data_IF_238219892895
#
_entry.id   IF_238219892895
#
_cell.length_a   1.000
_cell.length_b   1.000
_cell.length_c   1.000
_cell.angle_alpha   90.00
_cell.angle_beta   90.00
_cell.angle_gamma   90.00
#
_symmetry.space_group_name_H-M   'P 1'
#
loop_
_entity.id
_entity.type
_entity.pdbx_description
1 polymer ?
#
# COMPACT_ATOMS: atom_id res chain seq x y z
N UNK A 1 -9.44 5.21 30.13
CA UNK A 1 -9.74 5.39 28.97
C UNK A 1 -8.72 6.66 28.55
N UNK A 2 -7.61 6.15 27.20
CA UNK A 2 -6.42 6.83 27.42
C UNK A 2 -6.94 7.82 26.19
N UNK A 3 -6.70 9.40 26.21
CA UNK A 3 -7.08 10.09 24.94
C UNK A 3 -5.72 10.25 24.08
N UNK A 4 -6.04 9.36 23.32
CA UNK A 4 -4.75 9.32 21.73
C UNK A 4 -5.12 10.82 21.37
N UNK A 5 -4.31 11.77 21.31
CA UNK A 5 -4.26 12.58 20.24
C UNK A 5 -4.86 12.62 19.20
N UNK A 6 -6.00 12.70 18.32
CA UNK A 6 -6.62 12.36 17.25
C UNK A 6 -5.23 12.59 16.30
N UNK A 7 -5.03 11.47 15.52
CA UNK A 7 -4.26 11.66 14.58
C UNK A 7 -4.71 12.49 13.28
N UNK A 8 -4.31 13.26 12.70
CA UNK A 8 -4.32 14.03 11.12
C UNK A 8 -4.00 12.99 10.02
N UNK A 9 -4.14 12.17 10.17
CA UNK A 9 -3.86 11.19 8.23
C UNK A 9 -5.13 12.05 7.27
N UNK A 10 -4.51 11.67 6.04
CA UNK A 10 -5.15 11.40 5.06
C UNK A 10 -6.37 10.27 5.18
N UNK A 11 -7.40 11.12 4.09
CA UNK A 11 -8.87 10.18 4.19
C UNK A 11 -8.45 8.84 3.75
N UNK A 12 -7.82 8.24 2.58
CA UNK A 12 -7.22 7.22 2.38
C UNK A 12 -6.52 6.49 2.74
N UNK A 13 -5.69 6.94 3.98
CA UNK A 13 -4.70 6.07 4.58
C UNK A 13 -5.47 5.51 5.79
N UNK A 14 -6.00 4.27 6.28
CA UNK A 14 -6.43 3.50 7.22
C UNK A 14 -5.72 3.85 8.41
N UNK A 15 -6.25 4.44 9.34
CA UNK A 15 -5.88 4.20 10.93
C UNK A 15 -5.30 2.95 11.39
N UNK A 16 -6.50 1.76 11.42
CA UNK A 16 -5.90 0.55 12.30
C UNK A 16 -4.62 0.10 11.18
N UNK A 17 -4.69 0.10 9.81
CA UNK A 17 -3.53 -0.09 9.37
C UNK A 17 -2.15 0.59 9.39
N UNK A 18 -1.95 1.51 9.90
CA UNK A 18 -0.81 2.17 10.67
C UNK A 18 -0.43 1.60 11.95
N UNK A 19 -1.59 1.47 12.99
CA UNK A 19 -1.51 0.64 13.85
C UNK A 19 -0.96 -0.10 14.27
N UNK A 20 -1.00 -1.32 13.38
CA UNK A 20 -0.67 -2.41 13.26
C UNK A 20 0.72 -2.29 12.56
N UNK A 21 1.14 -1.59 11.60
CA UNK A 21 2.80 -2.01 10.87
C UNK A 21 3.23 -0.67 12.46
N UNK A 22 2.86 -0.03 13.03
CA UNK A 22 3.55 0.42 14.72
C UNK A 22 3.75 -0.82 15.15
N UNK A 23 3.37 -1.80 15.62
CA UNK A 23 3.01 -2.71 16.04
C UNK A 23 4.18 -3.57 15.62
N UNK A 24 4.28 -3.96 14.22
CA UNK A 24 5.46 -4.42 14.03
C UNK A 24 6.58 -4.03 13.80
N UNK A 25 6.70 -2.46 13.65
CA UNK A 25 7.60 -1.96 13.67
C UNK A 25 7.97 -1.94 15.82
N UNK A 26 7.31 -2.05 16.74
CA UNK A 26 8.17 -2.14 17.65
C UNK A 26 8.43 -3.72 18.32
N UNK A 27 7.90 -4.42 17.83
CA UNK A 27 7.90 -6.16 17.86
C UNK A 27 9.31 -6.43 16.96
N UNK A 28 10.23 -5.16 16.31
CA UNK A 28 11.18 -5.82 15.65
C UNK A 28 11.30 -6.59 14.41
N UNK A 29 10.17 -6.36 14.00
CA UNK A 29 10.22 -6.91 12.62
C UNK A 29 11.12 -5.45 11.51
N UNK A 30 11.18 -6.20 10.23
CA UNK A 30 11.70 -5.55 9.23
C UNK A 30 10.74 -4.90 8.20
N UNK A 31 10.62 -3.89 8.66
CA UNK A 31 9.39 -2.98 7.80
C UNK A 31 9.98 -2.82 5.99
N UNK A 32 11.59 -2.85 5.74
CA UNK A 32 12.25 -2.65 4.70
C UNK A 32 11.89 -4.21 3.78
N UNK A 33 12.00 -5.04 4.67
CA UNK A 33 11.13 -6.47 3.83
C UNK A 33 10.08 -6.47 3.54
N UNK A 34 8.97 -5.72 4.25
CA UNK A 34 7.65 -5.27 4.00
C UNK A 34 7.42 -4.31 2.84
N UNK A 35 8.14 -3.69 2.62
CA UNK A 35 8.41 -2.61 1.69
C UNK A 35 8.68 -3.34 0.54
N UNK A 36 9.42 -3.94 0.28
CA UNK A 36 10.27 -4.85 -0.78
C UNK A 36 8.96 -5.99 -1.33
N UNK A 37 9.11 -6.75 -0.43
CA UNK A 37 7.59 -7.73 -0.84
C UNK A 37 6.66 -7.20 -1.51
N UNK A 38 6.46 -5.72 -1.08
CA UNK A 38 5.04 -5.11 -2.14
C UNK A 38 5.46 -4.39 -3.48
N UNK A 39 6.38 -4.02 -3.09
CA UNK A 39 7.02 -3.41 -4.73
C UNK A 39 7.16 -4.39 -5.56
N UNK A 40 7.78 -5.79 -4.99
CA UNK A 40 7.47 -6.89 -5.81
C UNK A 40 6.00 -7.06 -6.23
N UNK A 41 5.43 -7.34 -5.27
CA UNK A 41 3.76 -7.61 -5.62
C UNK A 41 3.76 -6.62 -6.80
N UNK A 42 3.72 -5.22 -6.77
CA UNK A 42 2.73 -4.61 -7.44
C UNK A 42 3.92 -4.47 -8.87
N UNK A 43 5.17 -4.93 -8.82
CA UNK A 43 5.70 -5.12 -10.26
C UNK A 43 4.91 -6.61 -11.10
N UNK A 44 5.08 -7.59 -10.43
CA UNK A 44 3.89 -8.63 -10.71
C UNK A 44 2.67 -8.32 -11.27
N UNK A 45 1.85 -7.81 -10.43
CA UNK A 45 0.51 -7.92 -10.46
C UNK A 45 0.08 -6.63 -11.83
N UNK A 46 0.88 -6.05 -11.83
CA UNK A 46 1.09 -4.51 -12.90
C UNK A 46 0.94 -5.32 -14.12
N UNK A 47 2.58 -6.06 -14.44
CA UNK A 47 2.78 -6.46 -15.69
C UNK A 47 2.24 -7.98 -15.89
N UNK A 48 1.24 -8.54 -14.99
CA UNK A 48 0.50 -9.46 -15.12
C UNK A 48 -1.18 -8.81 -15.73
N UNK A 49 -1.42 -8.09 -15.13
CA UNK A 49 -2.38 -7.86 -15.96
C UNK A 49 -2.37 -6.92 -17.20
N UNK A 50 -1.56 -5.94 -17.21
CA UNK A 50 -0.83 -5.44 -18.60
C UNK A 50 -0.67 -6.98 -19.94
N UNK A 51 0.00 -7.70 -19.28
CA UNK A 51 -0.31 -8.83 -20.32
C UNK A 51 -0.92 -9.70 -20.27
N UNK A 52 -1.98 -9.96 -19.34
CA UNK A 52 -3.42 -10.33 -19.79
C UNK A 52 -4.20 -9.37 -20.21
N UNK A 53 -4.26 -8.33 -20.75
CA UNK A 53 -5.21 -7.55 -21.45
C UNK A 53 -4.68 -7.16 -22.51
N UNK A 54 -3.02 -7.42 -23.10
CA UNK A 54 -2.71 -7.09 -24.22
C UNK A 54 -3.07 -8.44 -24.64
N UNK A 55 -2.63 -9.74 -23.91
CA UNK A 55 -3.09 -11.00 -24.67
C UNK A 55 -4.48 -11.15 -25.39
N UNK A 56 -5.27 -10.87 -24.59
CA UNK A 56 -6.80 -10.79 -24.75
C UNK A 56 -7.17 -9.69 -26.21
N UNK A 57 -6.26 -8.32 -25.96
CA UNK A 57 -6.99 -7.23 -27.41
C UNK A 57 -6.56 -8.01 -28.48
N UNK A 58 -4.88 -8.93 -28.13
CA UNK A 58 -3.82 -9.41 -29.48
C UNK A 58 -4.19 -10.62 -30.22
N UNK A 59 -4.38 -11.35 -28.79
CA UNK A 59 -4.31 -12.98 -29.29
C UNK A 59 -5.60 -13.43 -29.41
N UNK A 60 -7.10 -12.77 -29.06
CA UNK A 60 -8.01 -13.27 -28.83
C UNK A 60 -9.03 -12.28 -29.66
N UNK A 61 -10.51 -12.67 -30.70
CA UNK A 61 -11.22 -11.58 -30.66
C UNK A 61 -11.95 -11.07 -29.30
N UNK A 62 -11.36 -10.76 -28.48
CA UNK A 62 -12.32 -10.18 -27.54
C UNK A 62 -12.91 -8.66 -27.74
N UNK A 63 -13.91 -8.06 -26.87
CA UNK A 63 -14.19 -6.82 -26.95
C UNK A 63 -13.20 -6.04 -26.58
N UNK A 64 -12.35 -4.92 -27.42
CA UNK A 64 -11.71 -4.14 -27.12
C UNK A 64 -12.15 -2.94 -25.78
N UNK A 65 -13.16 -2.46 -26.43
CA UNK A 65 -13.62 -1.55 -25.25
C UNK A 65 -13.82 -2.27 -23.72
N UNK A 66 -14.61 -3.50 -23.85
CA UNK A 66 -14.90 -4.12 -22.82
C UNK A 66 -13.04 -4.40 -21.66
N UNK A 67 -13.10 -5.04 -22.43
CA UNK A 67 -11.10 -5.27 -22.28
C UNK A 67 -10.29 -4.79 -21.43
N UNK A 68 -10.11 -2.91 -22.30
CA UNK A 68 -9.24 -2.05 -21.95
C UNK A 68 -9.81 -1.55 -20.83
N UNK A 69 -11.46 -1.40 -20.55
CA UNK A 69 -12.18 -0.47 -19.50
C UNK A 69 -11.87 -1.14 -18.16
N UNK A 70 -11.84 -2.74 -17.96
CA UNK A 70 -11.88 -3.90 -17.15
C UNK A 70 -10.14 -3.70 -16.99
N UNK A 71 -9.16 -3.49 -17.90
CA UNK A 71 -7.73 -3.34 -17.57
C UNK A 71 -7.23 -2.12 -16.71
N UNK A 72 -7.88 -1.09 -17.43
CA UNK A 72 -7.60 0.51 -16.50
C UNK A 72 -8.15 0.52 -15.76
N UNK A 73 -9.20 0.21 -15.27
CA UNK A 73 -10.04 0.06 -13.72
C UNK A 73 -8.97 -0.96 -13.39
N UNK A 74 -9.24 -2.23 -13.35
CA UNK A 74 -8.34 -2.66 -12.54
C UNK A 74 -6.56 -2.41 -11.98
N UNK A 75 -6.74 -1.93 -12.86
CA UNK A 75 -4.86 -0.97 -12.55
C UNK A 75 -5.00 0.20 -11.41
N UNK A 76 -5.94 1.06 -12.45
CA UNK A 76 -6.65 1.74 -11.22
C UNK A 76 -7.07 1.67 -9.65
N UNK A 77 -7.52 0.46 -9.38
CA UNK A 77 -8.15 0.18 -8.07
C UNK A 77 -6.97 -0.51 -7.09
N UNK A 78 -5.93 -1.15 -8.33
CA UNK A 78 -5.05 -1.87 -7.65
C UNK A 78 -3.84 -1.12 -7.31
N UNK A 79 -3.65 0.10 -8.02
CA UNK A 79 -2.63 0.77 -7.64
C UNK A 79 -3.06 1.77 -6.47
N UNK A 80 -4.35 2.21 -6.56
CA UNK A 80 -5.20 3.12 -5.20
C UNK A 80 -4.82 2.59 -4.32
N UNK A 81 -4.92 0.65 -3.77
CA UNK A 81 -5.06 0.32 -2.61
C UNK A 81 -3.20 -0.06 -2.32
N UNK A 82 -2.45 -0.26 -3.01
CA UNK A 82 -1.13 0.06 -2.76
C UNK A 82 -0.47 1.43 -2.21
N UNK A 83 -1.00 2.68 -2.87
CA UNK A 83 -1.18 4.17 -2.22
C UNK A 83 -1.09 4.22 -0.74
N UNK A 84 -2.42 3.89 -0.68
CA UNK A 84 -3.08 3.95 0.73
C UNK A 84 -2.19 2.58 1.99
N UNK A 85 -1.70 2.24 1.25
CA UNK A 85 -0.75 0.78 2.03
C UNK A 85 0.47 1.49 2.31
N UNK A 86 1.43 1.82 1.37
CA UNK A 86 2.43 2.52 1.48
C UNK A 86 2.32 3.75 2.41
N UNK A 87 1.14 4.40 2.15
CA UNK A 87 1.22 5.57 3.33
C UNK A 87 0.51 5.61 4.26
N UNK A 88 0.35 3.99 4.72
CA UNK A 88 -0.01 3.75 6.32
C UNK A 88 1.50 3.61 6.95
N UNK A 89 2.07 2.82 5.93
CA UNK A 89 3.38 2.04 6.15
C UNK A 89 4.95 2.96 6.63
N UNK A 90 4.06 4.67 5.21
CA UNK A 90 5.08 5.32 5.88
C UNK A 90 4.82 6.44 7.27
N UNK A 91 3.31 6.53 7.66
CA UNK A 91 2.73 7.18 8.51
C UNK A 91 3.27 6.62 10.21
N UNK A 92 3.39 5.08 10.29
CA UNK A 92 3.91 4.38 10.86
C UNK A 92 5.18 4.29 11.41
N UNK A 93 6.25 4.37 10.38
CA UNK A 93 7.56 4.55 10.27
C UNK A 93 7.77 6.34 11.13
N UNK A 94 6.79 7.06 10.40
CA UNK A 94 7.28 8.60 10.96
C UNK A 94 6.68 8.35 12.33
N UNK A 95 5.94 7.67 12.69
CA UNK A 95 5.42 7.92 14.12
C UNK A 95 6.42 7.29 15.36
N UNK A 96 7.22 6.10 15.24
CA UNK A 96 7.75 5.40 15.64
C UNK A 96 8.92 6.03 15.87
N UNK A 97 9.50 6.62 14.90
CA UNK A 97 10.68 7.64 14.96
C UNK A 97 10.25 9.19 15.75
N UNK A 98 9.44 9.18 15.83
CA UNK A 98 8.81 10.27 16.41
C UNK A 98 9.35 9.72 18.17
N UNK A 99 9.07 8.91 18.57
CA UNK A 99 8.46 8.62 19.53
C UNK A 99 9.96 8.28 20.55
N UNK A 100 10.71 7.32 19.16
CA UNK A 100 11.73 6.81 20.01
C UNK A 100 12.95 8.56 20.21
N UNK A 101 12.66 9.32 19.76
CA UNK A 101 13.28 10.65 19.79
C UNK A 101 12.93 11.40 21.28
N UNK A 102 11.54 11.63 21.60
CA UNK A 102 11.12 11.62 22.64
C UNK A 102 11.32 11.07 24.09
N UNK A 103 11.51 9.80 23.75
CA UNK A 103 12.18 8.88 24.95
C UNK A 103 13.83 9.35 25.31
N UNK A 104 14.06 9.63 24.31
CA UNK A 104 15.74 10.13 24.21
C UNK A 104 15.84 10.73 25.06
N UNK A 105 15.15 11.63 25.19
CA UNK A 105 15.04 13.55 25.85
C UNK A 105 15.30 13.38 27.16
N UNK A 106 14.54 12.14 27.58
CA UNK A 106 14.43 12.58 29.26
C UNK A 106 15.39 11.33 29.97
#
# INVERSE_FOLDING_TARGET
>A
MSHSKPRTLPWYVPDGLVDDYCEIARSGGDLRMLKTLKILRSILVNAGIIGITLSALFLTNADATITTVLGIVTLGLYNGIEVADYAALAAAFAEVRAQQTEEGEK
#
